data_IF_702188612402
#
_entry.id   IF_702188612402
#
_cell.length_a   1.000
_cell.length_b   1.000
_cell.length_c   1.000
_cell.angle_alpha   90.00
_cell.angle_beta   90.00
_cell.angle_gamma   90.00
#
_symmetry.space_group_name_H-M   'P 1'
#
loop_
_entity.id
_entity.type
_entity.pdbx_description
1 polymer ?
#
# COMPACT_ATOMS: atom_id res chain seq x y z
N UNK A 1 16.53 32.51 -19.12
CA UNK A 1 15.70 31.78 -18.19
C UNK A 1 15.08 30.41 -18.67
N UNK A 2 15.64 29.75 -18.62
CA UNK A 2 15.10 28.20 -18.94
C UNK A 2 14.74 27.10 -17.13
N UNK A 3 13.24 27.76 -17.32
CA UNK A 3 12.83 26.63 -16.34
C UNK A 3 12.82 25.26 -16.19
N UNK A 4 14.07 24.19 -15.17
CA UNK A 4 14.20 23.28 -15.79
C UNK A 4 12.84 22.55 -14.45
N UNK A 5 11.88 21.87 -15.32
CA UNK A 5 10.94 21.32 -14.13
C UNK A 5 11.76 19.89 -13.73
N UNK A 6 12.06 20.01 -12.33
CA UNK A 6 12.44 18.94 -11.11
C UNK A 6 11.43 17.89 -11.19
N UNK A 7 11.24 16.59 -12.06
CA UNK A 7 10.31 15.71 -12.03
C UNK A 7 10.82 14.72 -10.65
N UNK A 8 10.20 14.14 -9.66
CA UNK A 8 10.56 13.38 -8.89
C UNK A 8 10.63 12.20 -9.10
N UNK A 9 11.50 11.32 -9.49
CA UNK A 9 11.42 10.29 -9.52
C UNK A 9 11.38 9.34 -8.56
N UNK A 10 9.92 8.76 -8.12
CA UNK A 10 9.84 7.46 -7.19
C UNK A 10 10.42 5.87 -7.73
N UNK A 11 11.65 5.78 -6.99
CA UNK A 11 12.19 4.21 -7.71
C UNK A 11 11.49 3.29 -6.67
N UNK A 12 10.30 2.70 -7.01
CA UNK A 12 9.57 1.70 -6.91
C UNK A 12 10.62 0.18 -7.60
N UNK A 13 10.68 -0.49 -6.29
CA UNK A 13 11.44 -1.73 -7.01
C UNK A 13 10.20 -3.12 -7.04
N UNK A 14 9.89 -2.83 -7.87
CA UNK A 14 8.81 -4.51 -8.24
C UNK A 14 9.73 -5.49 -9.13
N UNK A 15 9.74 -6.44 -8.33
CA UNK A 15 9.91 -8.00 -9.27
C UNK A 15 9.03 -8.30 -10.12
N UNK A 16 9.78 -8.54 -11.46
CA UNK A 16 8.38 -9.41 -11.99
C UNK A 16 8.52 -10.93 -12.11
N UNK A 17 7.15 -11.08 -12.48
CA UNK A 17 7.07 -12.85 -12.42
C UNK A 17 7.19 -13.25 -13.93
N UNK A 18 7.69 -14.40 -13.76
CA UNK A 18 7.96 -15.53 -15.22
C UNK A 18 7.49 -16.33 -14.47
N UNK A 19 7.03 -17.21 -15.54
CA UNK A 19 6.10 -18.48 -15.35
C UNK A 19 7.03 -19.64 -15.53
N UNK A 20 6.69 -20.10 -14.38
CA UNK A 20 7.69 -21.12 -14.22
C UNK A 20 6.83 -22.65 -14.34
N UNK A 21 7.67 -23.56 -15.47
CA UNK A 21 6.72 -25.21 -15.88
C UNK A 21 7.41 -26.10 -14.23
N UNK A 22 6.48 -26.94 -13.74
CA UNK A 22 7.02 -27.96 -12.41
C UNK A 22 7.88 -28.40 -12.90
N UNK A 23 8.40 -29.22 -12.32
CA UNK A 23 9.32 -30.50 -11.45
C UNK A 23 10.01 -29.86 -11.27
N UNK A 24 10.51 -30.28 -9.87
CA UNK A 24 12.13 -30.51 -8.80
C UNK A 24 13.13 -30.27 -9.12
N UNK A 25 13.36 -29.06 -8.69
CA UNK A 25 14.76 -28.85 -8.70
C UNK A 25 14.92 -28.21 -6.65
N UNK A 26 16.64 -28.81 -5.83
CA UNK A 26 16.43 -28.15 -4.64
C UNK A 26 16.18 -27.02 -4.47
N UNK A 27 15.35 -26.31 -3.26
CA UNK A 27 15.56 -25.03 -2.78
C UNK A 27 16.99 -24.13 -2.62
N UNK A 28 16.80 -23.37 -3.93
CA UNK A 28 17.67 -21.79 -3.53
C UNK A 28 17.79 -21.84 -2.40
N UNK A 29 18.95 -21.57 -1.55
CA UNK A 29 19.24 -21.41 -0.32
C UNK A 29 18.38 -20.11 -0.15
N UNK A 30 17.95 -19.68 1.13
CA UNK A 30 16.95 -18.42 1.08
C UNK A 30 18.04 -17.76 1.70
N UNK A 31 19.03 -17.74 2.45
CA UNK A 31 20.15 -17.11 2.50
C UNK A 31 20.92 -16.53 1.29
N UNK A 32 20.62 -17.17 -0.24
CA UNK A 32 21.06 -16.46 -1.26
C UNK A 32 20.06 -15.23 -1.77
N UNK A 33 18.74 -15.47 -1.86
CA UNK A 33 17.78 -14.60 -1.71
C UNK A 33 17.88 -13.16 -1.20
N UNK A 34 18.68 -13.52 -0.10
CA UNK A 34 18.51 -11.94 1.24
C UNK A 34 19.72 -11.52 0.71
N UNK A 35 20.93 -11.93 0.40
CA UNK A 35 22.10 -11.24 -0.31
C UNK A 35 21.95 -10.93 -1.48
N UNK A 36 21.05 -11.41 -2.73
CA UNK A 36 20.51 -10.82 -3.61
C UNK A 36 20.25 -9.51 -3.75
N UNK A 37 18.97 -9.29 -2.75
CA UNK A 37 18.49 -7.86 -2.52
C UNK A 37 19.01 -7.00 -1.91
N UNK A 38 19.81 -7.57 -0.74
CA UNK A 38 20.72 -6.06 -0.34
C UNK A 38 22.12 -5.59 -1.74
N UNK A 39 22.16 -6.81 -2.21
CA UNK A 39 23.19 -6.42 -3.41
C UNK A 39 22.36 -4.90 -4.56
N UNK A 40 21.38 -5.59 -4.79
CA UNK A 40 20.32 -4.72 -5.55
C UNK A 40 19.85 -3.34 -5.45
N UNK A 41 19.59 -3.02 -3.81
CA UNK A 41 19.26 -2.28 -3.38
C UNK A 41 20.30 -1.53 -2.76
N UNK A 42 21.66 -1.99 -2.94
CA UNK A 42 23.10 -0.96 -2.49
C UNK A 42 23.31 -0.59 -4.01
N UNK A 43 23.18 -1.57 -4.72
CA UNK A 43 23.96 -0.98 -6.37
C UNK A 43 22.55 0.09 -6.73
N UNK A 44 21.67 -0.24 -6.71
CA UNK A 44 20.51 1.03 -7.45
C UNK A 44 20.44 2.07 -6.36
N UNK A 45 21.18 2.17 -4.87
CA UNK A 45 20.92 3.69 -4.28
C UNK A 45 22.26 4.25 -4.55
N UNK A 46 23.05 3.79 -4.96
CA UNK A 46 24.65 4.52 -5.94
C UNK A 46 24.02 4.63 -7.29
N UNK A 47 23.45 3.79 -7.76
CA UNK A 47 23.99 4.03 -9.33
C UNK A 47 22.16 5.31 -9.89
N UNK A 48 21.31 5.07 -9.15
CA UNK A 48 20.36 5.29 -10.30
C UNK A 48 19.41 6.65 -8.84
N UNK A 49 20.57 6.61 -7.75
CA UNK A 49 19.89 7.75 -7.26
C UNK A 49 20.03 9.60 -7.89
N UNK A 50 19.58 10.05 -8.11
CA UNK A 50 19.35 11.24 -8.33
C UNK A 50 20.89 12.24 -7.89
N UNK A 51 21.22 11.83 -6.67
CA UNK A 51 22.40 12.56 -6.44
C UNK A 51 23.45 11.99 -5.55
N UNK A 52 25.05 12.27 -5.81
CA UNK A 52 25.81 11.62 -5.11
C UNK A 52 25.41 11.01 -3.56
N UNK A 53 25.48 9.71 -3.36
CA UNK A 53 25.49 9.18 -2.25
C UNK A 53 26.69 8.49 -1.51
N UNK A 54 26.42 8.93 -0.36
CA UNK A 54 28.06 8.66 0.58
C UNK A 54 28.38 7.24 1.00
N UNK A 55 28.75 6.60 0.99
CA UNK A 55 28.74 5.06 1.12
C UNK A 55 28.74 5.09 2.59
N UNK A 56 29.87 5.31 3.35
CA UNK A 56 29.90 5.35 4.49
C UNK A 56 28.68 5.72 5.23
N UNK A 57 27.79 6.62 5.09
CA UNK A 57 26.25 6.90 5.22
C UNK A 57 25.53 5.37 5.16
N UNK A 58 25.78 4.99 4.36
CA UNK A 58 24.71 4.01 3.48
C UNK A 58 24.73 2.96 4.62
N UNK A 59 26.18 2.54 4.48
CA UNK A 59 27.19 1.20 5.55
C UNK A 59 26.38 1.50 7.05
N UNK A 60 26.53 2.77 7.80
CA UNK A 60 26.16 3.47 8.93
C UNK A 60 24.76 3.82 8.62
N UNK A 61 24.14 3.61 8.35
CA UNK A 61 22.29 4.00 8.26
C UNK A 61 21.90 2.57 7.78
N UNK A 62 22.42 0.85 7.36
CA UNK A 62 22.23 -0.13 7.62
C UNK A 62 22.59 -0.55 9.18
N UNK A 63 23.63 -0.47 9.42
CA UNK A 63 24.21 -1.20 10.84
C UNK A 63 23.12 -0.50 11.59
N UNK A 64 23.02 0.95 11.66
CA UNK A 64 22.39 1.89 12.51
C UNK A 64 20.25 1.23 12.67
N UNK A 65 20.19 1.13 11.89
CA UNK A 65 18.97 0.90 11.62
C UNK A 65 18.07 -0.97 11.96
N UNK A 66 19.68 -1.87 11.43
CA UNK A 66 19.57 -3.27 12.00
C UNK A 66 19.81 -3.06 13.53
N UNK A 67 20.39 -2.69 14.18
CA UNK A 67 20.65 -2.73 15.49
C UNK A 67 19.38 -1.90 16.43
N UNK A 68 18.85 -1.05 15.74
CA UNK A 68 17.49 -0.53 16.30
C UNK A 68 16.31 -1.11 15.97
N UNK A 69 15.86 -2.18 14.83
CA UNK A 69 15.39 -3.16 14.66
C UNK A 69 15.44 -4.33 15.92
N UNK A 70 16.12 -4.63 16.51
CA UNK A 70 16.90 -5.74 17.01
C UNK A 70 15.97 -5.17 18.61
N UNK A 71 16.93 -4.15 19.07
CA UNK A 71 16.13 -3.51 20.22
C UNK A 71 14.48 -2.80 20.25
N UNK A 72 13.89 -2.94 19.38
CA UNK A 72 12.39 -2.81 19.18
C UNK A 72 11.88 -4.04 19.17
N UNK A 73 12.06 -4.81 18.84
CA UNK A 73 11.86 -6.58 19.22
C UNK A 73 12.66 -7.36 20.55
N UNK A 74 12.82 -6.27 21.28
CA UNK A 74 13.71 -6.93 22.58
C UNK A 74 14.67 -7.47 22.73
N UNK A 75 15.94 -7.05 21.83
CA UNK A 75 17.41 -7.46 21.53
C UNK A 75 18.05 -6.39 22.50
N UNK A 76 17.80 -6.04 23.99
CA UNK A 76 18.06 -4.79 24.36
C UNK A 76 19.97 -4.69 24.20
N UNK A 77 20.90 -5.58 24.35
CA UNK A 77 21.77 -5.49 24.30
C UNK A 77 22.80 -5.80 23.07
N UNK A 78 21.81 -5.67 21.42
CA UNK A 78 22.61 -5.72 20.38
C UNK A 78 24.03 -5.52 20.30
N UNK A 79 24.46 -6.81 20.67
CA UNK A 79 26.35 -6.66 19.93
C UNK A 79 26.22 -6.69 18.34
N UNK A 80 26.33 -5.78 17.64
CA UNK A 80 26.75 -6.05 16.14
C UNK A 80 27.82 -5.54 15.72
N UNK A 81 28.77 -6.11 14.70
CA UNK A 81 30.01 -5.80 14.48
C UNK A 81 29.80 -4.22 14.09
N UNK A 82 30.84 -3.78 13.73
CA UNK A 82 30.67 -2.55 12.82
C UNK A 82 31.26 -2.50 11.25
N UNK A 83 30.82 -2.35 10.59
CA UNK A 83 30.75 -2.31 9.05
C UNK A 83 32.17 -1.68 8.96
N UNK A 84 33.19 -1.95 8.09
CA UNK A 84 34.40 -1.32 7.34
C UNK A 84 33.75 -0.98 6.16
N UNK A 85 33.81 -0.01 5.68
CA UNK A 85 33.97 0.95 4.79
C UNK A 85 35.06 0.70 3.41
N UNK A 86 34.69 0.29 2.04
CA UNK A 86 35.70 -0.05 1.06
C UNK A 86 35.14 0.60 -0.11
N UNK A 87 35.92 1.08 -1.20
CA UNK A 87 36.14 1.82 -2.42
C UNK A 87 35.71 0.60 -2.83
N UNK A 88 35.40 -0.65 -2.62
CA UNK A 88 34.93 -1.87 -3.65
C UNK A 88 33.21 -1.99 -2.79
N UNK A 89 32.22 -2.25 -3.78
CA UNK A 89 31.05 -2.63 -3.68
C UNK A 89 30.85 -3.29 -3.52
N UNK A 90 31.59 -4.74 -4.36
CA UNK A 90 31.17 -5.60 -4.00
C UNK A 90 31.78 -6.31 -2.39
N UNK A 91 33.05 -5.87 -1.78
CA UNK A 91 33.37 -6.21 -0.13
C UNK A 91 32.29 -5.15 0.79
N UNK A 92 31.93 -4.19 0.14
CA UNK A 92 30.57 -3.57 1.25
C UNK A 92 29.78 -4.23 1.01
N UNK A 93 28.75 -4.77 -0.02
CA UNK A 93 27.67 -6.06 -0.27
C UNK A 93 28.26 -7.06 0.39
N UNK A 94 29.25 -7.57 0.73
CA UNK A 94 29.80 -8.76 1.07
C UNK A 94 29.77 -8.64 2.90
N UNK A 95 30.45 -7.33 3.54
CA UNK A 95 30.02 -6.85 4.79
C UNK A 95 28.47 -6.99 5.37
N UNK A 96 27.60 -6.02 4.48
CA UNK A 96 26.30 -5.84 5.02
C UNK A 96 25.96 -7.53 5.25
N UNK A 97 25.86 -8.44 3.64
CA UNK A 97 25.31 -9.34 4.11
C UNK A 97 25.58 -10.66 5.35
N UNK A 98 27.22 -10.57 5.74
CA UNK A 98 27.65 -10.96 6.85
C UNK A 98 26.94 -10.21 7.98
N UNK A 99 26.65 -9.33 8.12
CA UNK A 99 26.27 -8.07 9.11
C UNK A 99 25.11 -9.13 9.88
N UNK A 100 23.81 -9.21 8.62
CA UNK A 100 22.43 -9.78 8.87
C UNK A 100 22.92 -11.10 8.91
N UNK A 101 23.76 -11.82 8.76
CA UNK A 101 24.12 -13.41 8.87
C UNK A 101 24.00 -13.40 10.74
N UNK A 102 25.48 -12.56 10.94
CA UNK A 102 26.18 -12.55 12.17
C UNK A 102 24.81 -11.99 13.21
N UNK A 103 24.37 -11.30 12.92
CA UNK A 103 23.33 -10.90 13.87
C UNK A 103 21.84 -11.82 13.87
N UNK A 104 21.25 -12.58 12.59
CA UNK A 104 20.56 -13.64 12.82
C UNK A 104 20.84 -14.82 13.60
N UNK A 105 22.44 -15.18 13.59
CA UNK A 105 22.68 -16.21 14.48
C UNK A 105 22.99 -16.02 15.84
N UNK A 106 23.39 -14.69 15.92
CA UNK A 106 23.68 -14.61 17.41
C UNK A 106 21.94 -13.70 18.23
N UNK A 107 21.28 -13.75 17.45
CA UNK A 107 19.98 -13.43 17.92
C UNK A 107 18.82 -14.11 18.07
N UNK A 108 18.84 -15.64 17.46
CA UNK A 108 17.08 -16.42 17.07
C UNK A 108 16.31 -15.89 18.12
N UNK A 109 15.31 -15.76 17.56
CA UNK A 109 13.95 -15.02 18.11
C UNK A 109 12.64 -15.76 17.71
N UNK A 110 11.61 -16.10 17.81
CA UNK A 110 10.17 -15.90 17.59
C UNK A 110 9.48 -14.61 16.81
N UNK A 111 10.04 -13.28 17.17
CA UNK A 111 9.74 -12.30 16.89
C UNK A 111 9.95 -11.49 15.92
N UNK A 112 11.11 -12.24 14.92
CA UNK A 112 11.45 -11.79 13.35
C UNK A 112 12.43 -12.49 13.58
N UNK A 113 12.44 -12.90 11.62
CA UNK A 113 13.13 -14.01 11.03
C UNK A 113 14.54 -13.12 10.24
N UNK A 114 15.27 -13.69 9.61
CA UNK A 114 16.45 -13.37 9.10
C UNK A 114 16.28 -12.54 8.42
N UNK A 115 15.05 -12.56 7.49
CA UNK A 115 14.66 -12.15 6.30
C UNK A 115 13.88 -10.75 7.20
N UNK A 116 13.46 -10.27 7.90
CA UNK A 116 13.14 -9.51 8.85
C UNK A 116 14.54 -8.64 9.02
N UNK A 117 15.37 -8.67 9.45
CA UNK A 117 16.74 -8.52 9.28
C UNK A 117 17.20 -8.14 8.54
N UNK A 118 17.42 -8.75 7.13
CA UNK A 118 17.78 -8.21 5.54
C UNK A 118 16.96 -6.94 5.21
N UNK A 119 15.57 -6.66 5.30
CA UNK A 119 14.63 -5.84 5.41
C UNK A 119 14.93 -4.54 6.27
N UNK A 120 15.58 -4.63 7.32
CA UNK A 120 15.39 -3.50 8.67
C UNK A 120 16.94 -2.74 7.77
N UNK A 121 17.76 -3.49 7.62
CA UNK A 121 19.18 -3.04 6.96
C UNK A 121 18.84 -2.31 5.53
N UNK A 122 18.61 -2.99 4.86
CA UNK A 122 18.15 -2.46 3.63
C UNK A 122 17.13 -0.93 3.60
N UNK A 123 16.10 -0.98 4.51
CA UNK A 123 15.45 0.27 4.87
C UNK A 123 16.46 1.16 5.60
N UNK A 124 17.83 0.90 6.38
CA UNK A 124 18.54 1.36 6.95
C UNK A 124 19.80 2.24 5.66
N UNK A 125 19.72 1.59 4.72
CA UNK A 125 20.53 1.80 3.52
C UNK A 125 19.73 2.92 3.11
N UNK A 126 18.81 2.44 2.57
CA UNK A 126 17.82 3.95 2.03
C UNK A 126 17.16 4.78 2.61
N UNK A 127 17.33 4.76 4.16
CA UNK A 127 16.88 5.95 5.21
C UNK A 127 18.30 6.69 5.35
N UNK A 128 19.30 6.08 5.04
CA UNK A 128 20.45 6.35 4.82
C UNK A 128 20.75 8.33 3.94
N UNK A 129 20.32 8.42 2.77
CA UNK A 129 20.37 9.50 1.85
C UNK A 129 19.26 10.71 2.37
N UNK A 130 18.49 10.57 3.72
CA UNK A 130 17.43 11.34 4.20
C UNK A 130 16.37 12.40 3.42
N UNK A 131 16.05 11.32 2.18
CA UNK A 131 14.79 11.42 1.18
C UNK A 131 13.73 10.81 1.72
N UNK A 132 12.38 12.04 2.05
CA UNK A 132 11.36 11.22 2.66
C UNK A 132 10.44 10.13 1.53
N UNK A 133 10.88 10.25 0.70
CA UNK A 133 10.06 9.48 -0.70
C UNK A 133 11.03 7.98 -0.87
N UNK A 134 12.04 7.88 -0.32
CA UNK A 134 13.23 6.92 -0.81
C UNK A 134 12.91 6.38 0.96
N UNK A 135 12.21 4.99 0.06
CA UNK A 135 11.76 3.41 1.15
C UNK A 135 12.11 2.70 0.76
N UNK A 136 11.94 1.60 1.94
CA UNK A 136 11.56 0.43 1.48
C UNK A 136 10.57 -0.20 2.10
N UNK A 137 9.98 -0.88 0.91
CA UNK A 137 8.30 -1.25 1.40
C UNK A 137 8.81 -3.14 1.02
N UNK A 138 8.45 -3.69 2.35
CA UNK A 138 8.55 -5.51 2.27
C UNK A 138 7.21 -6.03 1.16
N UNK A 139 7.30 -7.36 1.24
CA UNK A 139 6.40 -7.76 0.00
C UNK A 139 5.21 -6.95 0.39
N UNK A 140 4.54 -7.59 1.81
CA UNK A 140 3.64 -7.40 2.58
C UNK A 140 2.72 -5.44 2.20
N UNK A 141 3.90 -4.85 2.50
CA UNK A 141 3.80 -3.14 2.83
C UNK A 141 3.48 -2.69 0.76
N UNK A 142 4.67 -3.44 0.30
CA UNK A 142 3.99 -3.26 -1.32
C UNK A 142 2.61 -3.58 -1.63
N UNK A 143 2.36 -5.00 -1.16
CA UNK A 143 0.81 -5.46 -1.50
C UNK A 143 0.01 -4.91 -1.16
N UNK A 144 -0.33 -4.28 -0.15
CA UNK A 144 -1.12 -3.65 0.48
C UNK A 144 -1.33 -1.96 -0.30
N UNK A 145 0.37 -1.50 -0.95
CA UNK A 145 0.24 -0.11 -1.20
C UNK A 145 -0.43 -0.73 -3.03
N UNK A 146 -0.36 -1.51 -3.59
CA UNK A 146 -0.88 -2.14 -4.87
C UNK A 146 -2.03 -2.48 -4.65
N UNK A 147 -2.72 -3.19 -3.41
CA UNK A 147 -4.08 -3.71 -3.45
C UNK A 147 -4.90 -2.14 -3.39
N UNK A 148 -4.33 -0.76 -2.92
CA UNK A 148 -5.14 0.80 -3.22
C UNK A 148 -5.08 1.05 -4.38
N UNK A 149 -4.25 0.96 -5.43
CA UNK A 149 -3.92 1.26 -6.44
C UNK A 149 -4.23 0.51 -7.45
N UNK A 150 -4.44 -0.66 -7.65
CA UNK A 150 -4.89 -1.34 -8.12
C UNK A 150 -6.74 -1.73 -7.54
N UNK A 151 -7.62 -1.03 -8.45
CA UNK A 151 -9.14 -1.20 -8.15
C UNK A 151 -9.19 -2.63 -7.40
N UNK A 152 -8.93 -3.43 -6.61
CA UNK A 152 -8.85 -4.86 -6.47
C UNK A 152 -10.29 -4.88 -6.10
N UNK A 153 -11.00 -6.21 -6.68
CA UNK A 153 -12.65 -6.00 -6.17
C UNK A 153 -12.50 -6.84 -4.66
N UNK A 154 -13.14 -5.47 -3.89
CA UNK A 154 -12.89 -5.72 -2.58
C UNK A 154 -14.92 -6.39 -2.75
N UNK A 155 -15.02 -7.20 -1.78
CA UNK A 155 -16.45 -7.71 -1.72
C UNK A 155 -16.88 -7.13 -0.26
N UNK A 156 -17.97 -5.88 -0.57
CA UNK A 156 -18.04 -4.81 0.42
C UNK A 156 -19.81 -4.76 0.53
N UNK A 157 -20.03 -3.56 1.29
CA UNK A 157 -20.97 -2.41 0.90
C UNK A 157 -21.04 -1.42 -0.47
N UNK A 158 -19.83 -1.08 -0.56
CA UNK A 158 -19.34 0.32 -1.35
C UNK A 158 -19.69 1.24 -0.71
N UNK A 159 -19.21 1.51 0.59
CA UNK A 159 -18.79 2.57 1.56
C UNK A 159 -17.54 2.99 1.57
N UNK A 160 -17.41 3.89 1.81
CA UNK A 160 -16.33 4.65 2.14
C UNK A 160 -16.33 5.55 3.37
N UNK A 161 -15.86 5.50 4.68
CA UNK A 161 -15.86 5.54 5.77
C UNK A 161 -14.56 6.61 6.24
N UNK A 162 -15.28 7.32 7.43
CA UNK A 162 -14.42 8.59 7.78
C UNK A 162 -15.20 8.39 9.76
N UNK A 163 -14.28 8.81 10.33
CA UNK A 163 -14.32 8.74 11.76
C UNK A 163 -14.41 10.06 12.15
N UNK A 164 -15.57 10.47 12.38
CA UNK A 164 -16.00 11.57 13.48
C UNK A 164 -14.85 12.25 14.71
N UNK A 165 -13.97 13.14 14.80
CA UNK A 165 -13.11 13.03 15.91
C UNK A 165 -14.32 13.84 16.84
N UNK A 166 -15.22 14.32 16.88
CA UNK A 166 -15.62 14.81 18.20
C UNK A 166 -16.72 14.07 18.52
N UNK A 167 -18.44 13.44 17.58
CA UNK A 167 -19.04 12.17 17.72
C UNK A 167 -18.43 10.66 18.44
N UNK A 168 -17.39 11.08 17.89
CA UNK A 168 -16.70 9.46 17.76
C UNK A 168 -17.24 7.65 17.04
N UNK A 169 -18.19 8.66 16.32
CA UNK A 169 -19.08 8.26 15.17
C UNK A 169 -18.32 7.78 14.12
N UNK A 170 -18.86 6.69 13.16
CA UNK A 170 -18.45 6.20 12.26
C UNK A 170 -19.46 7.11 10.87
N UNK A 171 -18.78 7.87 10.30
CA UNK A 171 -19.87 8.50 9.08
C UNK A 171 -19.56 8.26 7.62
N UNK A 172 -20.62 8.22 6.77
CA UNK A 172 -19.94 7.99 5.18
C UNK A 172 -19.54 8.75 4.69
N UNK A 173 -17.94 9.10 4.52
CA UNK A 173 -17.69 10.37 3.53
C UNK A 173 -17.98 10.02 2.11
N UNK A 174 -18.26 9.13 1.41
CA UNK A 174 -18.38 8.70 0.21
C UNK A 174 -19.01 7.15 -0.20
N UNK A 175 -19.92 7.20 -1.27
CA UNK A 175 -20.43 5.92 -1.57
C UNK A 175 -19.93 5.87 -3.09
N UNK A 176 -19.87 4.39 -3.35
CA UNK A 176 -19.10 4.12 -4.71
C UNK A 176 -20.65 4.51 -5.45
N UNK A 177 -20.91 5.06 -6.45
CA UNK A 177 -21.63 5.13 -7.75
C UNK A 177 -21.95 4.22 -8.37
N UNK A 178 -23.01 3.55 -8.36
CA UNK A 178 -23.70 2.41 -9.02
C UNK A 178 -23.27 0.87 -7.94
N UNK A 179 -22.55 1.66 -6.87
CA UNK A 179 -22.47 0.37 -5.80
C UNK A 179 -23.55 -0.30 -5.09
N UNK A 180 -23.35 -1.29 -4.33
CA UNK A 180 -24.66 -1.84 -3.26
C UNK A 180 -25.04 -0.60 -2.20
N UNK A 181 -24.18 0.39 -1.98
CA UNK A 181 -24.58 1.38 -1.57
C UNK A 181 -25.17 2.03 -2.07
N UNK A 182 -25.13 2.43 -2.78
CA UNK A 182 -25.35 3.35 -3.45
C UNK A 182 -27.12 3.33 -3.88
N UNK A 183 -27.39 1.92 -4.57
CA UNK A 183 -28.56 1.49 -4.78
C UNK A 183 -29.64 1.07 -4.12
N UNK A 184 -28.49 1.15 -2.67
CA UNK A 184 -29.20 1.38 -1.04
C UNK A 184 -30.14 2.27 -0.32
N UNK A 185 -29.92 3.72 -1.24
CA UNK A 185 -29.70 4.98 -0.96
C UNK A 185 -29.42 5.21 -0.04
N UNK A 186 -28.09 4.93 0.32
CA UNK A 186 -26.84 5.87 1.26
C UNK A 186 -26.25 6.58 1.10
N UNK A 187 -26.22 7.93 1.31
CA UNK A 187 -25.28 9.33 1.32
C UNK A 187 -24.36 9.55 1.69
N UNK A 188 -23.45 10.29 1.17
CA UNK A 188 -22.05 11.08 2.13
C UNK A 188 -23.42 11.99 3.45
N UNK A 189 -22.54 12.08 4.37
CA UNK A 189 -22.81 12.58 5.66
C UNK A 189 -24.02 11.76 6.78
N UNK A 190 -23.81 10.69 6.16
CA UNK A 190 -25.06 9.39 7.07
C UNK A 190 -24.17 8.79 7.82
N UNK A 191 -24.65 9.19 9.22
CA UNK A 191 -23.83 8.52 9.90
C UNK A 191 -24.14 6.99 10.41
N UNK A 192 -23.39 5.98 10.57
CA UNK A 192 -23.78 4.69 10.67
C UNK A 192 -23.90 4.39 12.28
N UNK A 193 -25.04 4.10 12.99
CA UNK A 193 -24.74 4.13 14.06
C UNK A 193 -24.75 2.42 14.99
N UNK A 194 -25.35 1.54 13.85
CA UNK A 194 -24.88 0.33 14.12
C UNK A 194 -25.10 -0.58 12.53
N UNK A 195 -23.84 -1.61 12.89
CA UNK A 195 -24.20 -2.71 12.10
C UNK A 195 -23.79 -4.03 12.35
N UNK A 196 -25.26 -4.38 12.14
CA UNK A 196 -25.59 -5.57 12.32
C UNK A 196 -25.89 -6.30 13.79
N UNK A 197 -26.38 -4.72 14.42
CA UNK A 197 -27.14 -4.96 15.59
C UNK A 197 -25.71 -4.18 16.30
N UNK A 198 -24.47 -4.32 16.17
CA UNK A 198 -23.04 -3.74 17.05
C UNK A 198 -23.36 -2.53 17.13
N UNK A 199 -23.03 -1.38 17.83
CA UNK A 199 -22.73 0.20 17.80
C UNK A 199 -21.32 0.04 17.24
N UNK A 200 -21.11 0.80 16.36
CA UNK A 200 -20.48 2.01 15.77
C UNK A 200 -19.43 2.55 16.85
N UNK A 201 -20.01 3.12 18.00
CA UNK A 201 -19.85 4.29 18.85
C UNK A 201 -18.10 3.53 19.51
N UNK A 202 -16.75 4.48 19.14
CA UNK A 202 -15.79 4.43 19.59
C UNK A 202 -14.83 3.46 18.80
N UNK A 203 -15.53 2.62 17.39
CA UNK A 203 -14.85 1.68 16.97
C UNK A 203 -13.74 2.42 15.71
N UNK A 204 -12.52 2.06 15.52
CA UNK A 204 -11.65 2.25 14.63
C UNK A 204 -12.41 2.02 13.64
N UNK A 205 -11.99 3.43 12.57
CA UNK A 205 -12.09 2.44 10.61
C UNK A 205 -11.67 1.34 10.64
N UNK A 206 -10.69 0.83 10.95
CA UNK A 206 -10.52 -0.51 10.97
C UNK A 206 -11.04 -1.66 11.19
N UNK A 207 -11.64 -1.70 12.17
CA UNK A 207 -12.69 -2.29 13.37
C UNK A 207 -14.15 -2.52 12.54
N UNK A 208 -14.58 -0.81 11.84
CA UNK A 208 -16.03 -0.46 11.22
C UNK A 208 -15.80 -1.13 10.19
N UNK A 209 -14.53 -1.02 9.58
CA UNK A 209 -14.46 -1.10 7.82
C UNK A 209 -14.49 -3.13 8.12
N UNK A 210 -13.94 -4.08 9.04
CA UNK A 210 -13.91 -4.85 9.18
C UNK A 210 -15.55 -5.47 9.19
N UNK A 211 -16.51 -5.07 9.83
CA UNK A 211 -17.79 -5.24 9.63
C UNK A 211 -18.52 -4.88 8.83
N UNK A 212 -18.07 -4.18 7.57
CA UNK A 212 -18.64 -3.77 6.44
C UNK A 212 -18.58 -4.44 5.38
N UNK A 213 -17.15 -5.13 5.39
CA UNK A 213 -16.43 -6.05 4.18
C UNK A 213 -17.05 -7.37 5.13
N UNK A 214 -17.25 -8.76 4.13
CA UNK A 214 -17.45 -9.77 4.35
C UNK A 214 -17.51 -10.72 2.91
N UNK A 215 -18.04 -11.69 2.91
CA UNK A 215 -18.39 -12.64 1.68
C UNK A 215 -19.60 -12.43 0.84
N UNK A 216 -19.07 -12.17 -0.54
CA UNK A 216 -20.07 -11.82 -1.53
C UNK A 216 -21.66 -12.39 -1.23
N UNK A 217 -22.35 -11.75 -1.43
CA UNK A 217 -24.08 -12.27 -1.57
C UNK A 217 -24.37 -12.40 0.29
N UNK A 218 -23.58 -12.33 0.81
CA UNK A 218 -24.31 -11.89 2.36
C UNK A 218 -24.54 -10.86 2.31
N UNK A 219 -25.89 -10.98 3.35
CA UNK A 219 -26.14 -9.18 3.88
C UNK A 219 -25.57 -8.79 5.52
N UNK A 220 -25.75 -7.24 5.13
CA UNK A 220 -25.81 -6.52 6.53
C UNK A 220 -26.24 -5.55 6.47
N UNK A 221 -26.85 -5.01 8.00
CA UNK A 221 -27.75 -3.84 8.13
C UNK A 221 -27.22 -2.72 9.50
N UNK A 222 -27.92 -1.87 8.42
CA UNK A 222 -27.03 -0.38 9.02
C UNK A 222 -28.52 0.37 9.58
N UNK A 223 -28.14 0.95 10.82
CA UNK A 223 -28.99 1.53 11.36
C UNK A 223 -28.33 3.01 11.14
N UNK A 224 -29.12 3.85 10.15
CA UNK A 224 -28.42 5.36 10.13
C UNK A 224 -29.01 6.39 10.61
N UNK A 225 -28.46 7.64 10.45
CA UNK A 225 -29.17 8.80 11.22
C UNK A 225 -28.15 9.57 10.24
N UNK A 226 -29.70 10.31 9.42
CA UNK A 226 -29.23 11.67 8.47
C UNK A 226 -29.45 13.17 8.89
N UNK A 227 -28.78 13.81 8.78
CA UNK A 227 -29.55 15.42 9.19
C UNK A 227 -29.70 15.44 11.32
N UNK A 228 -29.25 13.94 11.09
CA UNK A 228 -29.77 13.97 13.11
C UNK A 228 -31.16 13.38 13.69
N UNK A 229 -31.37 12.74 12.54
CA UNK A 229 -32.59 11.79 12.57
C UNK A 229 -32.30 10.63 11.84
N UNK A 230 -32.86 9.28 13.24
CA UNK A 230 -32.96 7.92 12.91
C UNK A 230 -33.88 7.69 11.41
N UNK A 231 -33.31 7.43 10.50
CA UNK A 231 -33.88 6.29 9.34
C UNK A 231 -33.91 5.63 9.45
N UNK A 232 -35.02 4.60 8.58
CA UNK A 232 -35.53 3.17 8.10
C UNK A 232 -33.91 2.39 8.13
N UNK A 233 -33.59 1.08 8.73
CA UNK A 233 -32.48 0.33 8.46
C UNK A 233 -32.68 0.33 7.22
N UNK A 234 -31.21 0.08 6.75
CA UNK A 234 -31.02 0.00 5.50
C UNK A 234 -30.29 -1.49 5.01
N UNK A 235 -30.38 -2.49 5.05
CA UNK A 235 -29.94 -3.77 4.64
C UNK A 235 -29.40 -3.78 2.74
N UNK A 236 -27.95 -3.72 3.17
CA UNK A 236 -27.15 -3.98 1.47
C UNK A 236 -26.51 -5.54 1.76
N UNK A 237 -27.06 -6.22 0.37
CA UNK A 237 -26.00 -7.20 0.36
C UNK A 237 -24.67 -7.08 -0.57
N UNK A 238 -23.87 -7.73 -0.07
CA UNK A 238 -22.02 -7.49 -0.29
C UNK A 238 -21.75 -8.00 -1.40
N UNK A 239 -21.71 -7.26 -2.36
CA UNK A 239 -21.32 -7.19 -4.05
C UNK A 239 -19.61 -7.26 -3.88
N UNK A 240 -18.89 -7.72 -5.12
CA UNK A 240 -17.62 -7.27 -5.68
C UNK A 240 -17.73 -5.34 -6.12
N UNK A 241 -17.06 -5.00 -5.34
CA UNK A 241 -17.20 -3.41 -5.33
C UNK A 241 -15.70 -3.35 -6.22
N UNK A 242 -15.65 -2.84 -7.10
CA UNK A 242 -14.65 -2.66 -8.09
C UNK A 242 -14.54 -0.91 -7.96
N UNK A 243 -13.53 -0.46 -7.45
CA UNK A 243 -13.19 0.95 -7.35
C UNK A 243 -12.60 1.53 -8.83
N UNK A 244 -13.63 1.74 -10.04
CA UNK A 244 -13.27 1.98 -10.98
C UNK A 244 -12.39 3.18 -10.47
N UNK A 245 -11.40 3.37 -11.00
CA UNK A 245 -10.36 4.40 -11.53
C UNK A 245 -10.63 5.54 -12.36
N UNK A 246 -12.07 5.14 -13.19
CA UNK A 246 -12.76 6.20 -13.92
C UNK A 246 -14.11 5.91 -13.75
N UNK A 247 -14.81 7.22 -13.60
CA UNK A 247 -16.04 7.57 -14.20
C UNK A 247 -16.74 8.24 -14.70
N UNK A 248 -17.53 7.86 -15.42
CA UNK A 248 -18.12 8.43 -17.07
C UNK A 248 -19.68 9.05 -17.13
N UNK A 249 -19.64 9.83 -17.72
CA UNK A 249 -21.56 9.90 -17.11
C UNK A 249 -21.46 11.14 -18.23
N UNK A 250 -22.63 11.41 -19.38
CA UNK A 250 -23.06 11.95 -20.42
C UNK A 250 -23.99 13.33 -19.84
N UNK A 251 -23.37 14.62 -19.85
CA UNK A 251 -24.12 15.47 -19.57
C UNK A 251 -25.13 15.92 -20.55
N UNK A 252 -25.56 17.38 -20.34
CA UNK A 252 -26.58 18.38 -20.88
C UNK A 252 -25.64 18.97 -22.00
N UNK A 253 -26.49 19.02 -23.05
CA UNK A 253 -25.48 19.67 -24.45
C UNK A 253 -24.56 18.48 -24.92
N UNK A 254 -24.50 17.17 -24.69
CA UNK A 254 -23.83 16.02 -25.05
C UNK A 254 -22.56 16.37 -24.80
N UNK A 255 -22.10 16.93 -23.25
CA UNK A 255 -20.50 16.75 -23.03
C UNK A 255 -20.02 15.93 -22.51
N UNK A 256 -19.65 14.79 -22.25
CA UNK A 256 -18.97 13.78 -21.66
C UNK A 256 -17.87 14.26 -20.45
N UNK A 257 -19.08 13.61 -19.72
CA UNK A 257 -17.83 13.99 -17.79
C UNK A 257 -17.24 13.05 -17.86
N UNK A 258 -15.69 13.06 -17.57
CA UNK A 258 -15.13 11.84 -17.12
C UNK A 258 -14.03 12.25 -16.07
N UNK A 259 -14.45 11.77 -14.74
CA UNK A 259 -13.32 12.01 -13.75
C UNK A 259 -12.91 11.05 -13.35
N UNK A 260 -11.08 10.68 -13.32
CA UNK A 260 -10.42 10.04 -12.88
C UNK A 260 -10.32 10.11 -11.39
N UNK A 261 -10.22 9.42 -10.68
CA UNK A 261 -10.29 8.92 -8.95
C UNK A 261 -8.98 8.39 -8.72
N UNK A 262 -8.25 7.45 -9.13
CA UNK A 262 -6.53 7.08 -9.10
C UNK A 262 -6.29 6.34 -10.22
N UNK A 263 -5.01 6.64 -10.10
CA UNK A 263 -3.84 6.35 -11.58
C UNK A 263 -3.27 5.36 -11.16
N UNK A 264 -4.28 4.27 -11.70
CA UNK A 264 -3.42 2.62 -10.97
C UNK A 264 -3.40 1.89 -12.73
N UNK A 265 -3.42 0.38 -12.39
CA UNK A 265 -2.77 -0.42 -13.32
C UNK A 265 -3.73 -0.42 -14.58
N UNK A 266 -5.13 -0.41 -14.59
CA UNK A 266 -6.32 -0.67 -15.26
C UNK A 266 -6.57 1.05 -15.94
N UNK A 267 -6.24 1.97 -15.26
CA UNK A 267 -6.56 2.97 -15.44
C UNK A 267 -6.82 3.93 -17.21
N UNK A 268 -5.88 3.52 -17.90
CA UNK A 268 -5.87 3.26 -19.19
C UNK A 268 -6.68 2.72 -20.08
N UNK A 269 -6.87 1.87 -19.58
CA UNK A 269 -8.03 1.32 -20.50
C UNK A 269 -9.23 1.46 -20.02
N UNK A 270 -9.68 1.62 -18.47
CA UNK A 270 -11.07 2.20 -17.77
C UNK A 270 -11.64 3.73 -18.66
N UNK A 271 -10.55 4.22 -18.97
CA UNK A 271 -10.63 5.23 -19.23
C UNK A 271 -11.08 5.63 -20.97
N UNK A 272 -10.19 4.88 -22.05
CA UNK A 272 -9.94 4.68 -23.38
C UNK A 272 -11.93 3.60 -23.42
N UNK A 273 -12.41 2.94 -22.40
CA UNK A 273 -13.42 2.20 -22.63
C UNK A 273 -14.72 3.38 -22.25
N UNK A 274 -14.63 4.52 -20.90
CA UNK A 274 -15.03 5.74 -20.90
C UNK A 274 -15.24 6.17 -21.88
N UNK A 275 -14.83 6.61 -22.69
CA UNK A 275 -14.21 7.60 -24.27
C UNK A 275 -14.84 7.01 -25.08
N UNK A 276 -14.66 5.76 -25.29
CA UNK A 276 -15.41 5.25 -26.31
C UNK A 276 -16.86 5.07 -26.40
N UNK A 277 -17.34 4.56 -25.07
CA UNK A 277 -18.88 4.54 -24.62
C UNK A 277 -19.40 5.99 -24.60
N UNK A 278 -19.01 7.44 -24.35
CA UNK A 278 -19.32 8.74 -24.57
C UNK A 278 -19.42 9.02 -26.04
N UNK A 279 -18.04 8.62 -26.79
CA UNK A 279 -18.66 8.98 -28.31
C UNK A 279 -19.37 8.21 -28.78
N UNK A 280 -19.62 6.81 -28.74
CA UNK A 280 -21.06 6.38 -29.75
C UNK A 280 -22.15 7.01 -28.62
N UNK A 281 -22.10 7.25 -27.66
CA UNK A 281 -23.31 7.91 -26.89
C UNK A 281 -24.00 9.56 -27.79
N UNK A 282 -22.66 9.57 -28.27
CA UNK A 282 -23.01 11.27 -29.27
C UNK A 282 -22.09 12.51 -28.69
N UNK A 283 -21.47 12.10 -27.49
CA UNK A 283 -20.67 13.37 -27.23
C UNK A 283 -19.89 14.09 -28.30
N UNK A 284 -20.02 15.89 -28.12
CA UNK A 284 -19.40 16.42 -28.63
C UNK A 284 -18.41 17.56 -28.28
N UNK A 285 -18.06 17.33 -26.47
CA UNK A 285 -17.11 17.77 -26.19
C UNK A 285 -16.80 17.03 -24.91
N UNK A 286 -15.50 17.40 -23.85
CA UNK A 286 -15.45 16.09 -23.01
C UNK A 286 -14.95 17.37 -22.02
#
# INVERSE_FOLDING_TARGET
>A
MKRLASIAFILVLALTTARVPAATSPQKSFALLDAEEISIAYQRLLTQFYKKVNTDAVLSGAHDNLVAYLKRNGVSNAKVPALHVSDDAATNIRELDREVETAASAYPSSKFTPRDLTYATIAGMLGSVKDRYTVFLSPREYAALNEGLDGTTFSGTGIVIESNDTSKMITISSVVPDGPADRAGLQQDDVISTIDGKSTYGLTIQQASKLLRGTEGTRVTLQIQRSGRNISPVTIVRAPIRQLSVYAKMLPNKIGYVGLTVFGRDTGKELSTALDRLQAQGARAF
#
